data_IF_265001570173
#
_entry.id   IF_265001570173
#
_cell.length_a   1.000
_cell.length_b   1.000
_cell.length_c   1.000
_cell.angle_alpha   90.00
_cell.angle_beta   90.00
_cell.angle_gamma   90.00
#
_symmetry.space_group_name_H-M   'P 1'
#
loop_
_entity.id
_entity.type
_entity.pdbx_description
1 polymer ?
#
# COMPACT_ATOMS: atom_id res chain seq x y z
N UNK A 1 -26.19 -24.87 28.68
CA UNK A 1 -25.22 -24.30 27.26
C UNK A 1 -25.07 -23.07 27.20
N UNK A 2 -23.74 -22.87 27.90
CA UNK A 2 -23.01 -21.42 27.97
C UNK A 2 -22.98 -21.04 26.68
N UNK A 3 -23.15 -20.20 25.61
CA UNK A 3 -23.35 -20.02 24.28
C UNK A 3 -21.83 -19.25 24.39
N UNK A 4 -20.73 -20.14 24.38
CA UNK A 4 -19.42 -19.75 23.98
C UNK A 4 -19.41 -18.74 22.71
N UNK A 5 -19.49 -17.50 22.72
CA UNK A 5 -19.35 -16.32 22.08
C UNK A 5 -18.00 -16.26 22.71
N UNK A 6 -16.38 -16.87 22.79
CA UNK A 6 -15.58 -17.03 22.54
C UNK A 6 -15.27 -15.80 21.51
N UNK A 7 -15.57 -14.41 21.83
CA UNK A 7 -14.30 -13.27 20.86
C UNK A 7 -13.92 -14.24 19.82
N UNK A 8 -14.62 -13.61 18.45
CA UNK A 8 -13.70 -13.58 17.34
C UNK A 8 -13.77 -12.46 17.24
N UNK A 9 -11.98 -12.05 17.94
CA UNK A 9 -11.47 -10.98 17.67
C UNK A 9 -10.64 -11.07 16.56
N UNK A 10 -11.48 -10.52 15.18
CA UNK A 10 -11.59 -9.91 14.40
C UNK A 10 -10.35 -8.91 14.30
N UNK A 11 -8.47 -9.34 14.33
CA UNK A 11 -8.22 -8.60 13.87
C UNK A 11 -8.10 -7.95 13.10
N UNK A 12 -9.17 -6.75 12.53
CA UNK A 12 -9.38 -5.66 11.54
C UNK A 12 -8.29 -5.04 11.36
N UNK A 13 -7.53 -5.53 10.22
CA UNK A 13 -6.70 -4.41 9.56
C UNK A 13 -5.60 -3.52 9.93
N UNK A 14 -5.13 -3.99 11.07
CA UNK A 14 -4.37 -3.12 12.07
C UNK A 14 -2.98 -2.61 12.34
N UNK A 15 -2.47 -3.37 11.02
CA UNK A 15 -0.86 -3.53 10.82
C UNK A 15 -0.82 -2.34 9.71
N UNK A 16 -0.13 -1.60 10.05
CA UNK A 16 0.76 -0.48 8.83
C UNK A 16 0.81 -1.02 7.87
N UNK A 17 1.44 -2.03 8.11
CA UNK A 17 1.83 -2.87 6.58
C UNK A 17 0.76 -3.07 5.48
N UNK A 18 -0.64 -3.24 6.10
CA UNK A 18 -1.19 -3.68 4.97
C UNK A 18 -2.01 -2.10 4.41
N UNK A 19 -1.62 -1.49 4.54
CA UNK A 19 -1.71 0.02 3.61
C UNK A 19 -0.65 1.20 3.31
N UNK A 20 0.45 0.44 3.87
CA UNK A 20 1.99 1.36 3.53
C UNK A 20 2.30 1.11 2.38
N UNK A 21 2.59 -0.16 1.44
CA UNK A 21 2.29 -0.12 -0.11
C UNK A 21 1.32 0.84 -0.95
N UNK A 22 0.23 0.68 -0.70
CA UNK A 22 -0.63 1.67 -1.12
C UNK A 22 -0.66 2.99 -1.08
N UNK A 23 -0.27 3.16 -0.06
CA UNK A 23 -0.14 4.81 0.56
C UNK A 23 1.29 5.15 -0.65
N UNK A 24 2.46 4.69 -0.59
CA UNK A 24 3.25 4.77 -1.34
C UNK A 24 2.97 4.83 -3.46
N UNK A 25 2.29 3.51 -3.50
CA UNK A 25 1.77 3.90 -4.70
C UNK A 25 0.52 4.93 -5.38
N UNK A 26 -0.26 5.23 -4.18
CA UNK A 26 -1.11 6.47 -4.08
C UNK A 26 -0.18 7.96 -4.20
N UNK A 27 0.67 7.92 -3.91
CA UNK A 27 1.65 9.21 -3.64
C UNK A 27 2.56 9.16 -4.83
N UNK A 28 2.98 8.01 -5.28
CA UNK A 28 3.56 7.86 -7.01
C UNK A 28 2.64 8.12 -8.21
N UNK A 29 1.14 7.64 -7.65
CA UNK A 29 0.08 8.47 -8.55
C UNK A 29 -0.55 9.58 -8.78
N UNK A 30 -0.35 10.48 -7.42
CA UNK A 30 -0.50 11.83 -7.71
C UNK A 30 0.93 12.79 -7.79
N UNK A 31 1.93 12.13 -7.84
CA UNK A 31 3.28 12.74 -8.64
C UNK A 31 3.16 12.73 -10.45
N UNK A 32 2.25 11.45 -10.28
CA UNK A 32 2.77 11.28 -12.64
C UNK A 32 1.43 12.29 -12.53
N UNK A 33 0.39 12.08 -11.92
CA UNK A 33 -1.04 12.99 -12.35
C UNK A 33 -0.33 14.42 -12.55
N UNK A 34 -0.06 15.03 -11.83
CA UNK A 34 0.71 16.39 -11.23
C UNK A 34 1.71 16.58 -12.59
N UNK A 35 2.35 15.62 -12.91
CA UNK A 35 3.46 15.49 -14.23
C UNK A 35 3.00 15.61 -15.47
N UNK A 36 2.06 14.63 -15.60
CA UNK A 36 0.88 14.71 -16.93
C UNK A 36 0.35 16.08 -17.31
N UNK A 37 0.09 16.69 -15.90
CA UNK A 37 -1.02 17.69 -15.89
C UNK A 37 -0.38 19.12 -15.93
N UNK A 38 0.62 18.98 -16.03
CA UNK A 38 1.90 20.76 -15.76
C UNK A 38 1.93 20.64 -17.10
N UNK A 39 1.96 20.46 -18.16
CA UNK A 39 2.39 20.05 -19.48
C UNK A 39 3.19 18.93 -19.15
N UNK A 40 3.17 17.93 -20.52
CA UNK A 40 3.77 16.77 -20.78
C UNK A 40 5.57 16.55 -20.00
N UNK A 41 5.87 16.90 -18.51
CA UNK A 41 6.71 16.84 -17.94
C UNK A 41 7.14 15.07 -17.96
N UNK A 42 8.15 14.93 -18.47
CA UNK A 42 7.91 12.89 -18.86
C UNK A 42 9.24 12.68 -17.80
N UNK A 43 9.57 13.66 -16.79
CA UNK A 43 10.51 13.45 -15.87
C UNK A 43 9.49 13.09 -14.58
N UNK A 44 8.74 14.39 -14.40
CA UNK A 44 8.09 13.95 -13.29
C UNK A 44 7.22 12.23 -13.29
N UNK A 45 6.43 11.69 -14.75
CA UNK A 45 5.68 11.17 -14.61
C UNK A 45 6.50 9.62 -14.59
N UNK A 46 8.17 9.95 -14.71
CA UNK A 46 8.82 8.79 -14.86
C UNK A 46 8.82 8.81 -12.99
N UNK A 47 9.23 9.91 -12.01
CA UNK A 47 9.23 9.66 -10.67
C UNK A 47 8.30 9.27 -10.39
N UNK A 48 7.26 9.74 -10.52
CA UNK A 48 5.50 9.11 -10.02
C UNK A 48 5.73 7.52 -10.23
N UNK A 49 5.92 7.39 -11.64
CA UNK A 49 5.96 5.80 -11.57
C UNK A 49 6.86 4.84 -11.24
N UNK A 50 8.11 5.28 -10.83
CA UNK A 50 8.96 4.56 -9.90
C UNK A 50 8.79 4.65 -8.14
N UNK A 51 7.81 5.66 -8.19
CA UNK A 51 7.44 5.61 -6.60
C UNK A 51 6.13 4.53 -6.56
N UNK A 52 5.61 4.53 -7.80
CA UNK A 52 4.39 3.31 -7.48
C UNK A 52 4.52 1.79 -7.82
N UNK A 53 6.20 1.92 -8.45
CA UNK A 53 7.00 0.42 -8.41
C UNK A 53 7.54 0.31 -6.98
N UNK A 54 7.81 1.16 -6.24
CA UNK A 54 8.36 1.07 -5.02
C UNK A 54 7.13 0.92 -3.81
N UNK A 55 6.18 1.39 -4.11
CA UNK A 55 4.64 0.56 -3.52
C UNK A 55 4.81 -0.66 -3.66
N UNK A 56 5.19 -1.09 -4.53
CA UNK A 56 4.76 -2.98 -4.87
C UNK A 56 5.65 -3.43 -4.01
N UNK A 57 6.89 -2.96 -4.17
CA UNK A 57 8.25 -3.43 -3.35
C UNK A 57 8.09 -3.70 -1.77
N UNK A 58 7.14 -2.45 -0.79
CA UNK A 58 7.43 -1.75 -0.01
C UNK A 58 5.62 -3.68 0.44
N UNK A 59 4.98 -3.27 -0.44
CA UNK A 59 4.21 -4.44 -0.16
C UNK A 59 4.70 -5.77 0.14
N UNK A 60 5.61 -6.33 -1.22
CA UNK A 60 6.29 -7.72 -1.24
C UNK A 60 7.55 -7.50 -0.34
N UNK A 61 7.84 -6.78 0.34
CA UNK A 61 8.66 -6.63 1.73
C UNK A 61 7.96 -6.80 2.91
N UNK A 62 6.85 -6.03 2.89
CA UNK A 62 5.91 -6.49 4.09
C UNK A 62 5.71 -7.54 4.39
N UNK A 63 5.07 -8.77 3.06
CA UNK A 63 4.59 -10.00 3.16
C UNK A 63 5.98 -10.80 3.37
N UNK A 64 7.18 -10.43 2.86
CA UNK A 64 7.82 -11.35 3.38
C UNK A 64 8.52 -10.47 4.66
N UNK A 65 8.00 -9.84 5.17
CA UNK A 65 8.45 -9.94 6.66
C UNK A 65 6.89 -10.68 7.73
N UNK A 66 5.96 -11.35 7.18
CA UNK A 66 5.15 -11.96 7.69
C UNK A 66 3.89 -11.09 8.54
N UNK A 67 4.09 -9.44 7.62
CA UNK A 67 2.49 -8.83 8.15
C UNK A 67 1.68 -8.80 7.00
N UNK A 68 1.27 -8.95 5.69
CA UNK A 68 0.97 -9.45 5.46
C UNK A 68 -0.39 -10.66 5.22
N UNK A 69 -1.44 -10.37 6.23
CA UNK A 69 -2.11 -10.96 6.28
C UNK A 69 -2.52 -12.65 6.27
N UNK A 70 -2.38 -13.34 7.46
CA UNK A 70 -2.76 -14.91 7.62
C UNK A 70 -2.79 -15.94 6.79
N UNK A 71 -1.56 -16.94 6.21
CA UNK A 71 -2.16 -18.24 5.76
C UNK A 71 -3.10 -19.16 6.51
#
# INVERSE_FOLDING_TARGET
MSVDRATRQYKHGGSPANWAGSIVALIGFIVATVGAMSGPSWITCIVGAALVVLGGVVTLVMRAMGYGGAR
#
